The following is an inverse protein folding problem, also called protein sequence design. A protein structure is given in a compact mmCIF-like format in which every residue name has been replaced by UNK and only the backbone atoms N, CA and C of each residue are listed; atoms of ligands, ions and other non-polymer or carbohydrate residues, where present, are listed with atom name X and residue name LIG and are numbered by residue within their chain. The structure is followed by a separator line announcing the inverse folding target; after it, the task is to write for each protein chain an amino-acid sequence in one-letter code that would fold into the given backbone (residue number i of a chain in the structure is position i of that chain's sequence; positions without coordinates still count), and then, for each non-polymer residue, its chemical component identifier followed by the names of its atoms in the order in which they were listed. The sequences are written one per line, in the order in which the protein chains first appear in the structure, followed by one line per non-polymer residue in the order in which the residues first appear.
data_IF_592882788071
#
_entry.id   IF_592882788071
#
_cell.length_a   1.000
_cell.length_b   1.000
_cell.length_c   1.000
_cell.angle_alpha   90.00
_cell.angle_beta   90.00
_cell.angle_gamma   90.00
#
_symmetry.space_group_name_H-M   'P 1'
#
loop_
_entity.id
_entity.type
_entity.pdbx_description
1 polymer ?
#
# COMPACT_ATOMS: atom_id res chain seq x y z
N UNK A 1 13.15 -55.88 38.70
CA UNK A 1 12.83 -56.64 37.65
C UNK A 1 13.28 -56.21 36.88
N UNK A 2 14.07 -56.44 35.67
CA UNK A 2 14.63 -55.59 34.46
C UNK A 2 14.27 -56.11 33.38
N UNK A 3 13.49 -55.24 32.06
CA UNK A 3 13.48 -55.64 31.17
C UNK A 3 13.69 -54.62 30.13
N UNK A 4 15.07 -54.36 29.58
CA UNK A 4 15.54 -53.63 28.44
C UNK A 4 15.33 -53.82 26.68
N UNK A 5 15.02 -53.20 26.00
CA UNK A 5 15.36 -53.76 24.16
C UNK A 5 14.54 -52.46 23.54
N UNK A 6 15.46 -51.29 23.71
CA UNK A 6 16.08 -51.08 22.08
C UNK A 6 15.47 -51.14 20.81
N UNK A 7 15.45 -50.33 19.63
CA UNK A 7 16.24 -50.20 18.82
C UNK A 7 15.90 -49.02 17.57
N UNK A 8 16.34 -47.90 17.45
CA UNK A 8 16.73 -47.57 16.49
C UNK A 8 16.34 -47.08 15.30
N UNK A 9 16.19 -45.65 15.22
CA UNK A 9 15.87 -44.88 13.84
C UNK A 9 17.54 -45.33 12.97
N UNK A 10 16.76 -44.82 11.58
CA UNK A 10 17.21 -43.55 11.20
C UNK A 10 16.94 -42.85 9.77
N UNK A 11 17.72 -41.85 9.18
CA UNK A 11 17.58 -41.47 7.85
C UNK A 11 16.40 -41.56 6.68
N UNK A 12 16.13 -40.78 5.75
CA UNK A 12 17.08 -40.02 4.74
C UNK A 12 16.38 -38.88 4.37
N UNK A 13 17.65 -37.76 3.92
CA UNK A 13 17.49 -36.43 3.44
C UNK A 13 17.23 -36.48 1.99
N UNK A 14 17.02 -34.72 1.23
CA UNK A 14 17.65 -34.76 0.20
C UNK A 14 16.80 -34.99 -0.97
N UNK A 15 16.29 -33.23 -1.72
CA UNK A 15 16.43 -33.98 -2.99
C UNK A 15 16.38 -32.28 -3.53
N UNK A 16 17.47 -31.55 -4.05
CA UNK A 16 17.40 -30.38 -4.72
C UNK A 16 17.88 -30.53 -6.05
N UNK A 17 17.19 -29.67 -6.93
CA UNK A 17 17.41 -29.08 -8.22
C UNK A 17 16.83 -27.68 -8.73
N UNK A 18 17.57 -26.63 -8.70
CA UNK A 18 18.58 -26.19 -10.15
C UNK A 18 17.35 -26.31 -11.44
N UNK A 19 17.85 -24.61 -11.50
CA UNK A 19 17.55 -24.06 -13.05
C UNK A 19 17.93 -22.77 -12.73
N UNK A 20 19.23 -21.94 -12.91
CA UNK A 20 19.95 -22.14 -14.33
C UNK A 20 19.21 -20.37 -14.84
N UNK A 21 19.60 -19.65 -14.77
CA UNK A 21 19.93 -18.95 -15.81
C UNK A 21 19.40 -18.98 -16.85
N UNK A 22 19.20 -18.23 -18.13
CA UNK A 22 19.16 -18.06 -19.18
C UNK A 22 19.60 -16.26 -19.81
N UNK A 23 20.22 -16.60 -21.39
CA UNK A 23 21.20 -15.34 -21.33
C UNK A 23 19.93 -13.86 -21.93
N UNK A 24 20.92 -12.84 -22.06
CA UNK A 24 20.60 -11.28 -22.68
C UNK A 24 20.41 -11.46 -23.92
N UNK A 25 19.46 -11.74 -24.54
CA UNK A 25 19.50 -11.02 -26.08
C UNK A 25 20.16 -9.77 -26.26
N UNK A 26 21.23 -9.20 -27.05
CA UNK A 26 21.68 -8.04 -27.25
C UNK A 26 21.61 -7.86 -28.72
N UNK A 27 20.94 -6.73 -29.16
CA UNK A 27 20.88 -5.58 -30.04
C UNK A 27 19.58 -5.48 -30.97
N UNK A 28 19.58 -4.28 -31.96
CA UNK A 28 20.47 -3.31 -32.23
C UNK A 28 19.96 -1.76 -31.99
N UNK A 29 20.83 -0.98 -32.28
CA UNK A 29 20.90 0.72 -32.83
C UNK A 29 19.81 1.68 -32.06
N UNK A 30 20.60 2.75 -31.54
CA UNK A 30 19.80 3.68 -31.50
C UNK A 30 19.45 4.58 -32.74
N UNK A 31 17.99 4.47 -32.74
CA UNK A 31 17.42 5.65 -33.31
C UNK A 31 17.26 6.59 -32.33
N UNK A 32 17.85 8.10 -32.33
CA UNK A 32 16.97 9.50 -31.87
C UNK A 32 15.91 9.32 -31.91
N UNK A 33 15.25 10.16 -30.99
CA UNK A 33 13.92 10.41 -30.87
C UNK A 33 13.95 12.00 -31.62
N UNK A 34 13.34 12.04 -32.62
CA UNK A 34 13.12 12.95 -33.01
C UNK A 34 12.50 13.59 -32.78
N UNK A 35 12.08 14.63 -31.95
CA UNK A 35 11.10 15.75 -31.21
C UNK A 35 9.37 15.88 -31.52
N UNK A 36 8.62 14.56 -31.53
CA UNK A 36 7.33 14.42 -31.34
C UNK A 36 6.66 15.70 -30.32
N UNK A 37 6.55 17.05 -30.56
CA UNK A 37 5.35 17.77 -29.22
C UNK A 37 4.35 16.24 -29.21
N UNK A 38 4.91 15.77 -27.97
CA UNK A 38 3.78 15.02 -26.95
C UNK A 38 2.46 15.42 -26.96
N UNK A 39 1.39 15.52 -27.58
CA UNK A 39 0.26 15.79 -26.86
C UNK A 39 0.24 15.15 -25.32
N UNK A 40 -0.06 16.32 -24.38
CA UNK A 40 -0.33 15.69 -22.89
C UNK A 40 -1.54 14.87 -23.37
N UNK A 41 -1.47 13.56 -23.04
CA UNK A 41 -2.42 12.39 -22.96
C UNK A 41 -3.10 12.76 -21.51
N UNK A 42 -3.97 13.32 -21.06
CA UNK A 42 -4.40 13.23 -19.39
C UNK A 42 -4.05 11.43 -19.31
N UNK A 43 -3.54 11.42 -18.64
CA UNK A 43 -2.97 10.22 -16.97
C UNK A 43 -4.70 9.48 -17.57
N UNK A 44 -4.61 8.56 -17.77
CA UNK A 44 -6.14 7.20 -17.49
C UNK A 44 -6.15 6.65 -16.23
N UNK A 45 -7.28 6.79 -15.34
CA UNK A 45 -7.22 6.51 -14.36
C UNK A 45 -8.06 4.71 -14.14
N UNK A 46 -8.36 4.53 -15.41
CA UNK A 46 -9.42 3.44 -15.73
C UNK A 46 -8.90 2.62 -15.43
N UNK A 47 -9.60 1.28 -14.54
CA UNK A 47 -8.95 -0.03 -14.01
C UNK A 47 -7.58 0.03 -12.85
N UNK A 48 -7.45 1.12 -12.70
CA UNK A 48 -6.56 1.60 -10.86
C UNK A 48 -7.00 1.03 -9.66
N UNK A 49 -6.85 0.15 -9.21
CA UNK A 49 -6.95 -0.12 -7.99
C UNK A 49 -7.00 1.01 -7.01
N UNK A 50 -7.90 1.32 -6.13
CA UNK A 50 -7.30 2.25 -4.94
C UNK A 50 -7.79 1.75 -3.54
N UNK A 51 -7.28 1.55 -2.84
CA UNK A 51 -7.57 1.30 -1.17
C UNK A 51 -7.74 2.55 -0.26
N UNK A 52 -8.86 2.67 -0.03
CA UNK A 52 -9.48 3.97 0.65
C UNK A 52 -9.59 3.89 1.80
N UNK A 53 -8.77 4.40 3.35
CA UNK A 53 -8.95 4.16 4.26
C UNK A 53 -9.09 4.86 5.49
N UNK A 54 -10.14 4.56 6.23
CA UNK A 54 -11.02 5.56 6.99
C UNK A 54 -10.85 5.91 8.40
N UNK A 55 -12.18 4.75 9.41
CA UNK A 55 -11.65 4.55 10.69
C UNK A 55 -12.69 3.57 10.91
N UNK A 56 -13.18 3.17 12.48
CA UNK A 56 -13.95 2.07 12.76
C UNK A 56 -14.93 2.03 12.38
N UNK A 57 -15.96 1.35 12.75
CA UNK A 57 -17.10 0.56 12.13
C UNK A 57 -18.13 1.57 12.80
N UNK A 58 -18.83 2.18 12.49
CA UNK A 58 -19.90 3.67 12.56
C UNK A 58 -18.86 4.04 12.88
N UNK A 59 -17.89 5.32 12.62
CA UNK A 59 -17.42 6.21 12.52
C UNK A 59 -17.68 7.07 11.14
N UNK A 60 -17.86 8.52 11.08
CA UNK A 60 -18.19 9.18 9.82
C UNK A 60 -17.45 9.19 8.79
N UNK A 61 -16.24 9.18 8.92
CA UNK A 61 -15.38 8.92 7.52
C UNK A 61 -15.54 7.34 6.72
N UNK A 62 -16.07 6.25 7.08
CA UNK A 62 -16.80 5.26 6.19
C UNK A 62 -17.67 5.48 5.33
N UNK A 63 -18.41 6.35 5.56
CA UNK A 63 -19.79 7.01 5.01
C UNK A 63 -18.87 8.13 3.94
N UNK A 64 -18.03 8.76 4.29
CA UNK A 64 -16.96 9.59 3.34
C UNK A 64 -16.35 8.78 2.02
N UNK A 65 -16.03 7.63 3.01
CA UNK A 65 -14.52 6.89 1.69
C UNK A 65 -15.57 6.26 0.78
N UNK A 66 -16.88 5.37 1.26
CA UNK A 66 -17.46 4.67 0.42
C UNK A 66 -18.25 6.22 -0.93
N UNK A 67 -19.00 6.84 -0.38
CA UNK A 67 -18.97 8.18 -1.65
C UNK A 67 -17.95 8.42 -2.37
N UNK A 68 -16.82 8.63 -2.09
CA UNK A 68 -15.65 8.74 -2.21
C UNK A 68 -15.48 8.06 -3.48
N UNK A 69 -15.31 6.43 -3.40
CA UNK A 69 -14.61 5.48 -3.34
C UNK A 69 -16.14 5.10 -5.27
N UNK A 70 -17.10 5.51 -4.88
CA UNK A 70 -18.20 5.36 -5.77
C UNK A 70 -18.02 6.94 -6.77
N UNK A 71 -17.62 7.73 -6.33
CA UNK A 71 -17.40 8.69 -6.98
C UNK A 71 -16.46 8.41 -8.32
N UNK A 72 -15.44 7.66 -7.55
CA UNK A 72 -13.90 7.87 -8.42
C UNK A 72 -13.90 6.39 -9.27
N UNK A 73 -14.70 5.77 -9.10
CA UNK A 73 -15.42 4.42 -10.04
C UNK A 73 -15.86 4.76 -11.04
N UNK A 74 -17.50 6.02 -10.75
CA UNK A 74 -17.97 6.40 -12.27
C UNK A 74 -17.16 7.64 -12.67
N UNK A 75 -16.35 8.21 -12.44
CA UNK A 75 -15.82 8.88 -12.94
C UNK A 75 -14.68 9.17 -13.55
N UNK A 76 -13.89 8.28 -13.41
CA UNK A 76 -12.73 7.46 -13.89
C UNK A 76 -12.72 6.30 -13.72
N UNK A 77 -13.42 5.56 -13.22
CA UNK A 77 -13.57 3.72 -14.04
C UNK A 77 -12.43 3.26 -13.47
N UNK A 78 -12.18 3.72 -12.16
CA UNK A 78 -11.39 3.51 -11.19
C UNK A 78 -11.72 1.74 -10.05
N UNK A 79 -11.17 0.66 -9.92
CA UNK A 79 -11.68 0.03 -8.40
C UNK A 79 -11.53 0.61 -7.25
N UNK A 80 -12.12 1.44 -7.03
CA UNK A 80 -11.96 2.22 -5.41
C UNK A 80 -12.75 1.26 -4.41
N UNK A 81 -12.35 1.43 -3.39
CA UNK A 81 -12.67 0.71 -1.97
C UNK A 81 -12.57 1.20 -0.76
N UNK A 82 -13.51 1.39 -0.13
CA UNK A 82 -13.35 2.20 1.38
C UNK A 82 -13.03 0.92 2.74
N UNK A 83 -12.43 1.03 3.53
CA UNK A 83 -12.13 -0.04 4.43
C UNK A 83 -11.84 0.52 5.67
N UNK A 84 -12.40 0.21 6.45
CA UNK A 84 -12.61 0.32 8.10
C UNK A 84 -11.47 -0.36 8.89
N UNK A 85 -10.50 0.60 9.62
CA UNK A 85 -9.14 0.68 10.33
C UNK A 85 -9.33 1.44 11.85
N UNK A 86 -8.41 0.93 12.32
CA UNK A 86 -8.91 1.77 13.45
C UNK A 86 -7.76 2.86 14.14
N UNK A 87 -8.37 3.07 13.08
CA UNK A 87 -8.23 5.01 12.95
C UNK A 87 -7.20 5.63 12.16
N UNK A 88 -6.64 7.34 13.03
CA UNK A 88 -5.77 8.43 11.79
C UNK A 88 -4.12 7.19 11.99
N UNK A 89 -3.77 6.70 13.35
CA UNK A 89 -2.44 6.41 13.46
C UNK A 89 -2.00 5.45 12.29
N UNK A 90 -3.49 4.35 12.58
CA UNK A 90 -2.83 3.26 11.61
C UNK A 90 -3.32 3.43 10.14
N UNK A 91 -3.89 4.22 9.88
CA UNK A 91 -4.43 4.67 8.09
C UNK A 91 -2.72 5.33 8.06
N UNK A 92 -2.47 6.22 8.28
CA UNK A 92 -0.97 6.98 8.17
C UNK A 92 0.47 5.73 7.93
N UNK A 93 0.31 4.56 8.76
CA UNK A 93 1.05 3.73 8.80
C UNK A 93 0.56 2.78 7.42
N UNK A 94 -0.26 3.11 7.37
CA UNK A 94 -0.89 2.03 5.90
C UNK A 94 -0.75 2.97 4.32
N UNK A 95 -0.54 4.09 5.06
CA UNK A 95 -0.04 5.01 3.44
C UNK A 95 1.45 4.52 3.33
N UNK A 96 1.90 5.04 4.64
CA UNK A 96 3.25 4.45 4.94
C UNK A 96 3.94 3.60 4.26
N UNK A 97 2.88 2.25 4.30
CA UNK A 97 3.41 1.01 4.07
C UNK A 97 3.21 0.77 2.52
N UNK A 98 2.62 1.82 1.78
CA UNK A 98 1.68 1.34 0.34
C UNK A 98 0.75 0.74 0.49
N UNK A 99 -0.17 0.29 1.84
CA UNK A 99 -1.07 -0.56 1.51
C UNK A 99 -2.68 0.19 1.17
N UNK A 100 -2.69 1.49 1.28
CA UNK A 100 -3.23 2.58 1.18
C UNK A 100 -3.04 3.57 0.34
N UNK A 101 -3.89 3.77 -0.60
CA UNK A 101 -3.30 5.00 -1.72
C UNK A 101 -4.31 6.55 -0.75
N UNK A 102 -5.30 6.46 -0.36
CA UNK A 102 -5.56 7.69 0.13
C UNK A 102 -5.98 7.22 1.69
N UNK A 103 -6.05 8.16 2.81
CA UNK A 103 -6.37 8.30 4.02
C UNK A 103 -7.19 9.08 4.74
N UNK A 104 -8.20 9.00 5.22
CA UNK A 104 -8.96 9.80 6.28
C UNK A 104 -8.11 10.02 7.41
N UNK A 105 -7.75 11.47 7.86
CA UNK A 105 -6.97 11.12 9.51
C UNK A 105 -7.38 12.61 10.21
N UNK A 106 -7.16 12.70 11.01
CA UNK A 106 -7.31 14.14 11.93
C UNK A 106 -6.09 15.05 11.11
N UNK A 107 -6.05 15.50 11.49
CA UNK A 107 -4.37 17.30 11.20
C UNK A 107 -3.75 16.65 11.84
N UNK A 108 -3.35 16.37 12.99
CA UNK A 108 -2.18 16.35 14.14
C UNK A 108 -1.44 15.19 13.66
N UNK A 109 -2.46 14.16 13.84
CA UNK A 109 -1.96 12.82 13.80
C UNK A 109 -1.25 12.54 11.95
N UNK A 110 -1.80 13.27 11.10
CA UNK A 110 -0.88 13.74 9.92
C UNK A 110 0.44 14.35 9.43
N UNK A 111 0.68 15.65 10.52
CA UNK A 111 1.69 16.43 10.68
C UNK A 111 2.33 15.50 11.28
N UNK A 112 2.28 14.28 12.26
CA UNK A 112 3.36 13.89 12.77
C UNK A 112 3.96 12.80 12.25
N UNK A 113 2.73 12.21 11.37
CA UNK A 113 3.32 11.04 10.49
C UNK A 113 4.38 11.67 9.48
N UNK A 114 3.85 12.91 8.51
CA UNK A 114 4.72 13.58 7.44
C UNK A 114 6.00 14.12 8.15
N UNK A 115 6.15 14.09 8.92
CA UNK A 115 7.03 14.82 9.81
C UNK A 115 8.18 13.60 10.78
N UNK A 116 7.47 12.95 10.81
CA UNK A 116 8.14 11.49 11.55
C UNK A 116 8.29 11.75 13.10
N UNK A 117 7.63 12.51 13.84
CA UNK A 117 7.13 12.96 15.32
C UNK A 117 6.26 12.01 15.55
N UNK A 118 5.91 12.25 17.28
CA UNK A 118 5.13 11.36 17.76
C UNK A 118 5.02 9.87 17.78
N UNK A 119 3.96 9.33 17.22
CA UNK A 119 3.49 7.62 16.61
C UNK A 119 4.54 7.09 15.84
N UNK A 120 5.31 8.30 14.83
CA UNK A 120 6.08 7.83 13.56
C UNK A 120 7.43 8.29 14.16
N UNK A 121 7.96 8.54 15.06
CA UNK A 121 9.40 8.85 15.79
C UNK A 121 10.03 7.21 15.54
N UNK A 122 12.10 7.08 15.81
CA UNK A 122 12.16 5.95 15.50
C UNK A 122 11.43 4.84 16.69
N UNK A 123 11.38 3.94 16.45
CA UNK A 123 12.02 3.34 15.18
C UNK A 123 10.79 3.07 13.87
N UNK A 124 9.71 4.07 14.51
CA UNK A 124 9.43 4.09 13.21
C UNK A 124 9.34 4.94 12.00
N UNK A 125 9.21 5.13 11.19
CA UNK A 125 9.25 6.15 9.96
C UNK A 125 8.24 6.91 9.64
N UNK A 126 8.89 8.60 8.92
CA UNK A 126 7.59 9.09 8.53
C UNK A 126 6.80 8.48 7.07
N UNK A 127 5.65 8.89 6.82
CA UNK A 127 4.90 8.50 5.67
C UNK A 127 5.07 9.75 4.72
N UNK A 128 4.96 8.97 3.49
CA UNK A 128 5.36 10.21 2.21
C UNK A 128 3.66 10.13 1.43
N UNK A 129 3.22 11.25 2.02
CA UNK A 129 1.91 11.98 1.83
C UNK A 129 1.67 13.41 1.50
N UNK A 130 0.47 13.23 1.03
CA UNK A 130 0.16 14.74 0.90
C UNK A 130 -1.11 15.19 1.08
N UNK A 131 -1.68 16.80 1.78
CA UNK A 131 -2.69 16.62 1.84
C UNK A 131 -3.79 16.91 0.76
N UNK A 132 -4.58 16.41 0.52
CA UNK A 132 -5.65 16.13 -1.14
C UNK A 132 -7.04 17.52 -0.31
N UNK A 133 -7.63 17.13 0.92
CA UNK A 133 -8.90 18.55 1.46
C UNK A 133 -8.81 18.62 2.87
N UNK A 134 -8.91 19.58 3.63
CA UNK A 134 -9.73 19.68 4.95
C UNK A 134 -11.44 19.55 4.86
N UNK A 135 -11.68 18.52 5.52
CA UNK A 135 -13.48 18.29 5.14
C UNK A 135 -14.03 19.19 6.44
N UNK A 136 -13.60 18.89 7.67
CA UNK A 136 -14.17 19.57 9.02
C UNK A 136 -13.34 19.74 9.73
N UNK A 137 -13.62 20.57 10.95
CA UNK A 137 -12.99 20.73 12.44
C UNK A 137 -13.41 19.92 12.80
N UNK A 138 -12.29 19.34 13.05
CA UNK A 138 -12.41 18.00 14.22
C UNK A 138 -11.06 18.52 15.36
N UNK A 139 -11.26 17.98 16.83
CA UNK A 139 -10.87 18.41 17.43
C UNK A 139 -10.79 17.18 18.54
N UNK A 140 -9.83 16.38 19.54
CA UNK A 140 -9.93 15.43 19.97
C UNK A 140 -9.09 16.20 21.51
#
# INVERSE_FOLDING_TARGET
MRTSVRVLAPFVALLLAAACNAPRATSPATSAPSGSAAASTAPSFSGKTLNIVTGGTGAVYIVYGAGLAELLNKKLGTAASAQSTTASVDNMKLIRDGKADVAFTLADTAFDAINGTGPFAAPEKKADAKALAVLYSNLT
#
